data_IF_172693355733
#
_entry.id   IF_172693355733
#
_cell.length_a   1.000
_cell.length_b   1.000
_cell.length_c   1.000
_cell.angle_alpha   90.00
_cell.angle_beta   90.00
_cell.angle_gamma   90.00
#
_symmetry.space_group_name_H-M   'P 1'
#
loop_
_entity.id
_entity.type
_entity.pdbx_description
1 polymer ?
#
# COMPACT_ATOMS: atom_id res chain seq x y z
N UNK A 1 -3.20 6.82 18.88
CA UNK A 1 -1.91 7.00 19.64
C UNK A 1 -0.91 7.49 18.33
N UNK A 2 -0.54 6.13 17.60
CA UNK A 2 0.43 6.54 16.38
C UNK A 2 -0.17 7.70 15.32
N UNK A 3 -1.48 6.87 15.21
CA UNK A 3 -1.69 8.04 13.96
C UNK A 3 -2.78 9.25 13.61
N UNK A 4 -2.48 9.84 15.77
CA UNK A 4 -3.10 11.12 16.13
C UNK A 4 -4.53 11.48 15.22
N UNK A 5 -5.19 12.59 15.83
CA UNK A 5 -6.47 13.00 15.63
C UNK A 5 -7.82 12.18 15.74
N UNK A 6 -7.60 11.01 16.83
CA UNK A 6 -9.02 11.16 17.23
C UNK A 6 -8.95 10.84 19.23
N UNK A 7 -9.90 11.26 19.53
CA UNK A 7 -10.18 11.43 21.08
C UNK A 7 -10.23 10.11 21.55
N UNK A 8 -9.62 9.10 21.39
CA UNK A 8 -9.71 7.99 22.15
C UNK A 8 -8.17 8.23 23.49
N UNK A 9 -8.70 7.73 24.32
CA UNK A 9 -8.02 7.63 25.67
C UNK A 9 -6.36 7.31 25.35
N UNK A 10 -5.58 7.42 25.78
CA UNK A 10 -3.86 6.41 25.97
C UNK A 10 -4.28 5.44 26.67
N UNK A 11 -4.04 4.41 25.91
CA UNK A 11 -3.59 3.29 27.25
C UNK A 11 -2.59 3.68 28.31
N UNK A 12 -3.29 3.01 29.34
CA UNK A 12 -2.40 3.21 30.29
C UNK A 12 -0.95 2.63 30.51
N UNK A 13 -0.51 3.61 30.94
CA UNK A 13 0.99 3.16 31.00
C UNK A 13 1.82 4.29 30.20
N UNK A 14 0.86 5.04 29.15
CA UNK A 14 2.27 5.13 28.04
C UNK A 14 2.49 6.47 28.32
N UNK A 15 3.76 7.32 28.54
CA UNK A 15 4.37 8.57 28.55
C UNK A 15 3.27 9.43 27.51
N UNK A 16 2.35 10.87 28.04
CA UNK A 16 1.46 11.74 27.39
C UNK A 16 2.05 12.49 26.74
N UNK A 17 3.79 12.99 27.33
CA UNK A 17 4.21 14.23 26.59
C UNK A 17 4.93 13.48 25.47
N UNK A 18 5.04 12.02 25.38
CA UNK A 18 6.71 11.37 24.27
C UNK A 18 4.92 11.15 22.95
N UNK A 19 3.72 10.90 23.48
CA UNK A 19 2.50 11.05 22.65
C UNK A 19 2.10 12.26 21.70
N UNK A 20 2.20 13.28 22.66
CA UNK A 20 2.01 14.80 22.28
C UNK A 20 2.97 15.60 21.30
N UNK A 21 4.22 14.90 21.88
CA UNK A 21 5.08 15.73 21.12
C UNK A 21 5.30 14.92 19.49
N UNK A 22 4.78 13.44 19.31
CA UNK A 22 4.86 13.09 18.38
C UNK A 22 3.28 13.64 17.01
N UNK A 23 2.28 13.77 18.38
CA UNK A 23 0.96 14.07 17.18
C UNK A 23 1.42 15.56 16.74
N UNK A 24 1.73 16.23 17.79
CA UNK A 24 2.46 17.27 17.18
C UNK A 24 2.85 17.55 15.72
N UNK A 25 3.86 17.09 15.75
CA UNK A 25 5.09 17.01 14.48
C UNK A 25 3.91 16.07 12.83
N UNK A 26 3.43 14.86 13.82
CA UNK A 26 2.56 14.07 12.18
C UNK A 26 1.34 14.77 11.73
N UNK A 27 0.88 14.82 12.73
CA UNK A 27 -0.21 16.33 12.38
C UNK A 27 0.13 17.63 11.47
N UNK A 28 1.40 17.86 11.49
CA UNK A 28 2.09 19.31 10.65
C UNK A 28 2.08 18.85 9.12
N UNK A 29 2.66 17.61 9.40
CA UNK A 29 2.75 16.57 8.01
C UNK A 29 1.63 15.66 7.20
N UNK A 30 0.62 15.49 8.19
CA UNK A 30 -0.34 15.46 7.41
C UNK A 30 -0.79 16.86 6.96
N UNK A 31 -0.89 18.16 7.30
CA UNK A 31 -1.22 19.12 6.59
C UNK A 31 -0.44 19.60 5.45
N UNK A 32 1.17 18.86 4.72
CA UNK A 32 1.60 18.93 4.08
C UNK A 32 1.15 18.56 3.16
N UNK A 33 0.80 17.38 3.56
CA UNK A 33 0.52 16.09 2.89
C UNK A 33 -1.00 16.65 1.94
N UNK A 34 -2.04 16.46 2.76
CA UNK A 34 -3.19 17.27 2.68
C UNK A 34 -2.85 18.22 1.19
N UNK A 35 -2.30 19.87 1.39
CA UNK A 35 -2.14 20.22 1.00
C UNK A 35 -1.55 20.15 -0.68
N UNK A 36 -0.45 19.57 -0.87
CA UNK A 36 -0.25 18.86 -1.90
C UNK A 36 -0.40 17.51 -2.73
N UNK A 37 -1.16 16.47 -1.88
CA UNK A 37 -1.61 16.01 -2.82
C UNK A 37 -3.03 15.58 -2.86
N UNK A 38 -4.07 15.74 -1.57
CA UNK A 38 -5.51 15.44 -1.67
C UNK A 38 -5.69 16.72 -2.46
N UNK A 39 -5.09 18.31 -2.48
CA UNK A 39 -5.98 19.45 -3.05
C UNK A 39 -5.39 19.44 -4.53
N UNK A 40 -4.02 19.11 -4.68
CA UNK A 40 -3.68 18.88 -5.97
C UNK A 40 -3.52 17.74 -6.82
N UNK A 41 -3.65 16.83 -6.56
CA UNK A 41 -3.05 15.50 -7.21
C UNK A 41 -4.31 14.56 -6.85
N UNK A 42 -4.85 14.71 -6.28
CA UNK A 42 -6.42 13.78 -6.03
C UNK A 42 -7.17 14.24 -7.37
N UNK A 43 -7.28 15.77 -7.35
CA UNK A 43 -8.45 16.19 -8.37
C UNK A 43 -7.83 16.00 -9.59
N UNK A 44 -6.21 16.34 -9.92
CA UNK A 44 -5.87 16.07 -10.85
C UNK A 44 -5.88 14.45 -12.07
N UNK A 45 -5.70 13.31 -10.54
CA UNK A 45 -5.88 12.25 -11.01
C UNK A 45 -7.53 11.90 -11.17
N UNK A 46 -8.36 12.38 -10.77
CA UNK A 46 -9.77 12.35 -10.89
C UNK A 46 -10.16 12.60 -12.21
N UNK A 47 -9.57 13.83 -12.85
CA UNK A 47 -9.97 14.49 -14.24
C UNK A 47 -9.33 13.33 -15.26
N UNK A 48 -8.90 12.27 -15.02
CA UNK A 48 -7.85 11.19 -16.02
C UNK A 48 -8.39 9.91 -15.70
N UNK A 49 -9.32 9.60 -14.81
CA UNK A 49 -10.56 8.78 -14.85
C UNK A 49 -11.49 8.57 -15.25
N UNK A 50 -11.85 7.11 -16.27
CA UNK A 50 -13.37 7.46 -17.43
C UNK A 50 -14.58 7.13 -15.97
N UNK A 51 -15.26 7.87 -16.89
CA UNK A 51 -16.76 7.12 -15.80
C UNK A 51 -16.79 5.57 -15.06
N UNK A 52 -17.64 5.89 -14.12
CA UNK A 52 -18.05 4.58 -13.79
C UNK A 52 -17.03 3.28 -13.36
N UNK A 53 -15.94 3.79 -13.12
CA UNK A 53 -14.74 2.61 -12.53
C UNK A 53 -15.17 2.00 -11.12
N UNK A 54 -15.19 0.93 -11.57
CA UNK A 54 -15.29 -0.48 -10.17
C UNK A 54 -14.50 0.48 -8.82
N UNK A 55 -15.05 0.38 -7.36
CA UNK A 55 -14.42 0.64 -6.14
C UNK A 55 -13.81 -0.07 -5.35
N UNK A 56 -13.48 -1.45 -6.32
CA UNK A 56 -12.16 -2.11 -5.69
C UNK A 56 -11.01 -1.83 -6.21
N UNK A 57 -10.13 -1.68 -5.52
CA UNK A 57 -8.61 -1.38 -5.81
C UNK A 57 -8.09 -2.54 -5.43
N UNK A 58 -6.46 -3.01 -6.61
CA UNK A 58 -5.91 -4.00 -6.06
C UNK A 58 -4.46 -3.23 -6.11
N UNK A 59 -3.91 -3.25 -5.30
CA UNK A 59 -2.87 -2.38 -4.90
C UNK A 59 -1.47 -3.42 -4.70
N UNK A 60 -1.05 -4.39 -5.85
CA UNK A 60 0.51 -5.34 -5.51
C UNK A 60 1.38 -4.47 -5.46
N UNK A 61 2.23 -4.73 -4.60
CA UNK A 61 3.41 -4.21 -4.04
C UNK A 61 3.26 -2.92 -3.42
N UNK A 62 2.14 -2.75 -2.52
CA UNK A 62 1.42 -1.60 -1.96
C UNK A 62 2.35 -1.14 -0.88
N UNK A 63 2.60 -2.65 -0.18
CA UNK A 63 3.15 -2.20 1.06
C UNK A 63 2.22 -0.98 2.64
N UNK A 64 2.80 -0.81 3.37
CA UNK A 64 1.83 0.34 3.83
C UNK A 64 1.84 1.43 3.11
N UNK A 65 1.90 1.72 1.88
CA UNK A 65 1.24 3.06 1.25
C UNK A 65 -0.25 2.79 0.77
N UNK A 66 -1.33 2.83 1.85
CA UNK A 66 -2.44 2.78 1.78
C UNK A 66 -3.04 4.48 1.50
N UNK A 67 -1.89 5.30 2.44
CA UNK A 67 -2.44 6.81 1.89
C UNK A 67 -2.46 7.06 0.21
N UNK A 68 -1.59 6.73 -0.44
CA UNK A 68 -1.21 6.80 -2.14
C UNK A 68 -2.58 6.38 -2.66
N UNK A 69 -2.92 4.99 -2.52
CA UNK A 69 -4.48 4.68 -2.95
C UNK A 69 -5.63 5.38 -2.50
N UNK A 70 -5.82 5.84 -1.40
CA UNK A 70 -6.88 6.69 -0.50
C UNK A 70 -6.65 7.73 -1.90
N UNK A 71 -5.02 8.52 -1.94
CA UNK A 71 -5.62 9.65 -2.76
C UNK A 71 -6.21 9.71 -4.09
N UNK A 72 -5.31 8.24 -4.85
CA UNK A 72 -5.53 8.38 -5.93
C UNK A 72 -6.99 7.28 -6.24
N UNK A 73 -7.50 7.34 -5.30
CA UNK A 73 -9.18 6.60 -5.32
C UNK A 73 -9.94 6.65 -4.44
N UNK A 74 -10.11 7.71 -4.21
CA UNK A 74 -11.29 8.20 -3.32
C UNK A 74 -12.71 8.05 -3.21
N UNK A 75 -12.99 6.96 -4.17
CA UNK A 75 -14.61 6.71 -4.39
C UNK A 75 -14.11 5.15 -3.76
N UNK A 76 -13.35 4.23 -3.45
CA UNK A 76 -12.83 3.37 -3.23
C UNK A 76 -13.96 2.85 -1.89
N UNK A 77 -14.30 1.26 -2.13
CA UNK A 77 -15.04 1.16 -0.93
C UNK A 77 -14.01 -0.37 -0.26
N UNK A 78 -13.45 -0.79 -1.40
CA UNK A 78 -12.11 -2.23 -1.23
C UNK A 78 -11.12 -1.72 -1.70
N UNK A 79 -10.42 -1.75 -0.66
CA UNK A 79 -8.59 -1.97 -1.13
C UNK A 79 -7.96 -3.22 -0.89
N UNK A 80 -6.70 -4.39 -1.38
CA UNK A 80 -6.26 -4.68 -1.41
C UNK A 80 -5.00 -4.27 -1.59
N UNK A 81 -4.25 -4.72 -0.25
CA UNK A 81 -2.68 -4.55 -0.69
C UNK A 81 -1.77 -6.04 -0.31
N UNK A 82 -0.83 -5.80 -1.32
CA UNK A 82 -0.30 -6.52 -0.90
C UNK A 82 1.56 -6.40 -1.31
N UNK A 83 2.45 -7.55 0.19
CA UNK A 83 3.68 -6.94 -0.21
C UNK A 83 4.43 -8.11 0.39
N UNK A 84 5.78 -7.92 0.66
CA UNK A 84 6.42 -8.78 1.86
C UNK A 84 6.26 -8.15 3.14
N UNK A 85 5.88 -6.86 3.33
CA UNK A 85 6.24 -6.79 4.53
C UNK A 85 4.75 -7.43 5.80
N UNK A 86 5.06 -7.98 6.88
CA UNK A 86 3.54 -7.62 8.01
C UNK A 86 2.85 -7.17 8.48
N UNK A 87 1.79 -6.89 8.63
CA UNK A 87 0.64 -6.36 9.46
C UNK A 87 1.22 -5.77 10.75
N UNK A 88 1.51 -6.40 11.49
CA UNK A 88 2.26 -6.38 12.61
C UNK A 88 1.05 -6.47 13.91
N UNK A 89 1.56 -6.33 15.15
CA UNK A 89 0.77 -6.79 16.21
C UNK A 89 0.60 -5.84 16.91
N UNK A 90 -0.54 -5.22 17.22
CA UNK A 90 -0.50 -3.86 17.73
C UNK A 90 -0.77 -3.99 19.23
N UNK A 91 -0.64 -5.27 20.03
CA UNK A 91 -0.31 -5.14 21.33
C UNK A 91 0.53 -5.39 22.23
N UNK A 92 1.34 -5.26 21.17
CA UNK A 92 3.05 -4.88 21.77
C UNK A 92 3.33 -3.61 22.23
N UNK A 93 1.73 -2.41 21.69
CA UNK A 93 2.44 -1.28 22.74
C UNK A 93 1.97 -1.40 24.30
N UNK A 94 1.42 -2.35 24.44
CA UNK A 94 0.89 -2.44 25.83
C UNK A 94 2.48 -2.93 26.59
N UNK A 95 2.41 -1.94 27.93
CA UNK A 95 3.88 -2.27 28.51
C UNK A 95 5.17 -1.22 28.12
N UNK A 96 5.21 -1.20 26.59
CA UNK A 96 6.19 -0.83 26.38
C UNK A 96 6.85 0.73 27.14
N UNK A 97 8.44 0.51 27.45
CA UNK A 97 8.93 1.39 27.84
C UNK A 97 8.74 2.76 27.51
N UNK A 98 9.30 4.27 28.23
CA UNK A 98 9.32 5.38 27.67
C UNK A 98 9.88 5.86 26.49
N UNK A 99 11.48 4.99 26.93
CA UNK A 99 12.32 5.15 26.03
C UNK A 99 12.12 4.32 24.85
N UNK A 100 11.14 3.12 24.74
CA UNK A 100 11.36 2.55 23.42
C UNK A 100 10.24 2.95 22.91
N UNK A 101 8.99 3.69 23.52
CA UNK A 101 8.08 3.78 23.03
C UNK A 101 8.63 5.50 21.75
N UNK A 102 9.18 6.11 22.67
CA UNK A 102 10.10 7.52 22.14
C UNK A 102 10.94 7.15 20.90
N UNK A 103 11.51 6.19 20.97
CA UNK A 103 12.63 5.42 19.47
C UNK A 103 11.78 5.15 18.53
N UNK A 104 10.56 4.10 18.88
CA UNK A 104 9.48 3.75 17.83
C UNK A 104 8.89 4.76 17.34
N UNK A 105 8.45 5.84 17.52
CA UNK A 105 7.50 6.77 17.38
C UNK A 105 8.47 8.06 16.92
N UNK A 106 9.53 7.82 17.20
CA UNK A 106 11.15 8.76 16.21
C UNK A 106 11.28 7.73 14.72
N UNK A 107 10.75 6.44 14.78
CA UNK A 107 11.35 5.75 13.50
C UNK A 107 10.07 5.70 12.56
N UNK A 108 9.01 5.34 13.31
CA UNK A 108 7.48 6.14 12.56
C UNK A 108 7.73 7.66 11.66
N UNK A 109 7.89 8.47 12.27
CA UNK A 109 8.05 9.82 12.19
C UNK A 109 9.22 9.90 10.61
N UNK A 110 10.43 9.24 10.80
CA UNK A 110 11.39 8.82 9.79
C UNK A 110 10.97 8.28 8.88
N UNK A 111 10.20 6.89 8.79
CA UNK A 111 9.83 6.19 7.61
C UNK A 111 8.54 6.84 7.35
N UNK A 112 7.63 7.69 7.92
CA UNK A 112 6.67 8.14 7.40
C UNK A 112 6.94 9.55 6.99
N UNK A 113 7.88 10.22 6.67
CA UNK A 113 7.95 11.25 5.76
C UNK A 113 8.01 10.96 4.89
N UNK A 114 8.61 9.64 4.23
CA UNK A 114 8.79 8.84 2.63
C UNK A 114 7.91 9.40 2.36
N UNK A 115 6.51 8.73 2.97
CA UNK A 115 4.82 9.08 2.60
C UNK A 115 4.69 10.22 2.07
N UNK A 116 4.87 10.75 3.82
CA UNK A 116 4.00 11.87 3.16
C UNK A 116 4.86 13.22 2.69
N UNK A 117 5.61 13.65 2.45
CA UNK A 117 6.27 14.37 1.81
C UNK A 117 7.25 14.15 1.00
N UNK A 118 8.03 13.23 0.28
CA UNK A 118 8.26 12.64 -0.49
C UNK A 118 7.62 11.92 -1.59
N UNK A 119 6.23 11.02 -1.14
CA UNK A 119 5.61 10.41 -1.93
C UNK A 119 6.57 9.23 -2.58
N UNK A 120 7.42 8.69 -1.49
CA UNK A 120 8.36 7.47 -1.60
C UNK A 120 7.70 6.35 -0.72
N UNK A 121 7.51 5.23 -1.60
CA UNK A 121 6.65 4.10 -1.18
C UNK A 121 7.54 2.56 -0.80
N UNK A 122 9.21 3.57 -1.05
CA UNK A 122 10.28 2.16 -1.12
C UNK A 122 10.23 1.06 0.17
N UNK A 123 10.39 -0.54 -0.07
CA UNK A 123 9.95 -1.07 0.94
C UNK A 123 10.97 -1.34 1.98
N UNK A 124 12.32 -0.74 1.35
CA UNK A 124 13.20 -0.60 2.04
C UNK A 124 13.44 0.01 3.05
N UNK A 125 12.66 1.25 2.73
CA UNK A 125 12.03 2.13 3.93
C UNK A 125 10.85 2.11 4.96
N UNK A 126 10.34 1.11 4.34
CA UNK A 126 9.16 0.39 4.96
C UNK A 126 9.30 -0.21 6.26
N UNK A 127 10.20 -1.24 5.79
CA UNK A 127 10.87 -2.24 6.49
C UNK A 127 11.32 -1.59 7.65
N UNK A 128 12.59 -0.01 7.61
CA UNK A 128 12.63 0.44 8.84
C UNK A 128 11.83 0.63 9.93
N UNK A 129 10.72 0.67 9.74
CA UNK A 129 9.98 1.47 10.36
C UNK A 129 9.34 0.05 11.39
N UNK A 130 9.37 -1.32 11.06
CA UNK A 130 9.04 -2.45 11.17
C UNK A 130 10.34 -2.74 12.36
N UNK A 131 11.38 -1.97 11.87
CA UNK A 131 12.06 -2.78 13.36
C UNK A 131 12.21 -2.07 15.23
N UNK A 132 11.29 -1.68 14.87
CA UNK A 132 11.00 -0.75 16.34
C UNK A 132 9.40 -1.74 17.00
N UNK A 133 9.59 -1.25 18.40
CA UNK A 133 8.07 -2.20 19.27
C UNK A 133 6.71 -1.87 18.47
N UNK A 134 6.72 -1.02 17.84
CA UNK A 134 5.36 -0.36 17.29
C UNK A 134 5.58 -0.93 16.04
N UNK A 135 4.38 -1.64 15.59
CA UNK A 135 3.90 -2.11 14.45
C UNK A 135 3.77 -1.69 13.03
N UNK A 136 4.81 -1.78 12.36
CA UNK A 136 5.08 -0.85 11.18
C UNK A 136 4.34 -0.62 10.14
N UNK A 137 3.58 -1.45 9.53
CA UNK A 137 2.74 -1.29 8.17
C UNK A 137 1.02 -1.07 8.73
N UNK A 138 0.85 -1.97 10.08
CA UNK A 138 -0.52 -1.12 10.58
C UNK A 138 -0.53 -0.04 10.93
N UNK A 139 0.50 0.85 11.67
CA UNK A 139 0.72 2.15 11.68
C UNK A 139 0.47 2.89 10.48
N UNK A 140 1.23 2.59 9.64
CA UNK A 140 1.11 3.67 8.00
C UNK A 140 -0.39 3.60 7.45
N UNK A 141 -1.15 2.25 7.87
CA UNK A 141 -2.46 2.39 7.26
C UNK A 141 -3.61 3.44 8.08
N UNK A 142 -3.38 3.31 9.71
CA UNK A 142 -3.61 3.69 10.44
C UNK A 142 -3.64 5.93 10.22
N UNK A 143 -2.13 5.73 9.92
CA UNK A 143 -1.73 7.36 9.48
C UNK A 143 -2.38 7.72 8.29
N UNK A 144 -2.74 6.92 7.48
CA UNK A 144 -3.86 7.19 5.88
C UNK A 144 -4.92 6.74 6.16
N UNK A 145 -5.34 6.14 6.99
CA UNK A 145 -7.10 6.56 7.46
C UNK A 145 -6.96 8.02 8.00
N UNK A 146 -6.49 8.35 8.71
CA UNK A 146 -6.15 9.99 9.96
C UNK A 146 -5.76 10.59 8.94
N UNK A 147 -5.23 10.93 7.57
CA UNK A 147 -5.03 12.12 6.92
C UNK A 147 -5.99 12.24 6.12
N UNK A 148 -6.65 11.41 5.61
CA UNK A 148 -8.07 11.39 4.91
C UNK A 148 -9.35 11.35 5.54
N UNK A 149 -9.44 11.25 7.06
CA UNK A 149 -10.60 11.82 7.38
C UNK A 149 -11.57 10.45 8.04
N UNK A 150 -10.96 9.13 7.99
CA UNK A 150 -11.49 8.27 8.67
C UNK A 150 -10.77 7.73 9.78
N UNK A 151 -11.84 6.89 10.33
CA UNK A 151 -11.56 6.41 12.16
C UNK A 151 -12.02 4.66 11.70
N UNK A 152 -10.84 3.73 12.55
CA UNK A 152 -10.94 2.66 12.22
C UNK A 152 -11.97 2.09 13.39
N UNK A 153 -13.04 1.39 12.66
CA UNK A 153 -13.78 0.62 13.68
C UNK A 153 -13.56 -0.68 13.83
N UNK A 154 -12.80 -1.69 12.96
CA UNK A 154 -12.74 -2.96 13.41
C UNK A 154 -11.16 -3.28 12.72
N UNK A 155 -10.52 -4.19 13.17
CA UNK A 155 -9.37 -5.21 12.95
C UNK A 155 -9.16 -6.18 13.67
N UNK A 156 -9.06 -7.20 12.09
CA UNK A 156 -9.16 -8.43 12.53
C UNK A 156 -8.09 -9.06 11.81
N UNK A 157 -7.27 -10.55 12.25
CA UNK A 157 -6.13 -11.01 11.45
C UNK A 157 -7.34 -12.02 11.00
N UNK A 158 -6.43 -12.35 9.29
CA UNK A 158 -6.50 -13.53 8.50
C UNK A 158 -5.91 -14.33 8.00
N UNK A 159 -6.57 -15.25 7.36
CA UNK A 159 -6.02 -16.24 6.24
C UNK A 159 -6.84 -16.51 4.72
N UNK A 160 -6.54 -16.80 3.62
CA UNK A 160 -7.67 -17.09 2.60
C UNK A 160 -7.43 -18.34 3.08
N UNK A 161 -8.76 -19.01 2.77
CA UNK A 161 -8.90 -20.47 2.15
C UNK A 161 -9.20 -20.98 0.76
N UNK A 162 -8.34 -22.30 0.31
CA UNK A 162 -8.50 -22.53 -0.83
C UNK A 162 -9.08 -22.01 -2.48
N UNK A 163 -10.51 -21.68 -1.97
CA UNK A 163 -11.72 -21.31 -2.52
C UNK A 163 -11.57 -19.73 -2.82
N UNK A 164 -10.70 -18.98 -2.12
CA UNK A 164 -10.50 -17.69 -2.06
C UNK A 164 -11.29 -16.76 -0.82
N UNK A 165 -12.10 -17.52 -0.14
CA UNK A 165 -13.04 -17.26 0.86
C UNK A 165 -11.92 -16.76 1.84
N UNK A 166 -12.34 -15.64 2.48
CA UNK A 166 -11.56 -15.50 4.09
C UNK A 166 -12.21 -16.11 5.76
N UNK A 167 -11.00 -16.62 6.29
CA UNK A 167 -11.57 -16.70 7.48
C UNK A 167 -10.46 -16.44 8.58
N UNK A 168 -11.61 -15.60 9.63
CA UNK A 168 -10.70 -14.57 10.42
C UNK A 168 -10.15 -15.11 11.85
N UNK A 169 -9.19 -15.43 11.96
CA UNK A 169 -8.11 -15.87 13.41
C UNK A 169 -9.24 -15.73 14.44
N UNK A 170 -8.93 -16.56 15.45
CA UNK A 170 -9.61 -16.49 16.98
C UNK A 170 -8.32 -16.37 17.53
N UNK A 171 -8.73 -15.44 19.02
CA UNK A 171 -7.37 -15.57 19.71
C UNK A 171 -6.92 -16.57 20.35
N UNK A 172 -7.66 -17.98 20.15
CA UNK A 172 -6.78 -19.00 20.66
C UNK A 172 -5.79 -19.14 19.34
N UNK A 173 -6.12 -19.44 18.16
CA UNK A 173 -5.34 -19.55 17.12
C UNK A 173 -3.97 -18.55 16.93
N UNK A 174 -3.96 -17.22 17.03
CA UNK A 174 -2.98 -15.86 17.06
C UNK A 174 -2.25 -16.37 18.71
N UNK A 175 -2.61 -16.79 19.49
CA UNK A 175 -1.62 -17.72 20.82
C UNK A 175 -1.02 -18.56 20.27
N UNK A 176 -1.55 -19.64 19.69
CA UNK A 176 -1.03 -21.17 18.95
C UNK A 176 0.01 -20.66 18.17
N UNK A 177 -0.10 -19.76 17.34
CA UNK A 177 0.35 -19.03 16.08
C UNK A 177 1.73 -19.01 16.51
N UNK A 178 1.79 -17.73 17.95
CA UNK A 178 2.94 -16.88 18.28
C UNK A 178 3.72 -18.11 18.78
N UNK A 179 3.45 -18.98 19.83
CA UNK A 179 4.07 -19.86 20.30
C UNK A 179 5.01 -20.93 19.88
N UNK A 180 4.22 -21.17 18.50
CA UNK A 180 4.91 -21.99 17.54
C UNK A 180 6.32 -21.39 16.92
N UNK A 181 5.76 -20.03 16.58
CA UNK A 181 7.08 -19.07 16.33
C UNK A 181 8.29 -18.87 16.85
N UNK A 182 8.27 -19.00 18.27
CA UNK A 182 9.05 -18.70 19.57
C UNK A 182 9.77 -19.81 19.58
N UNK A 183 9.52 -20.61 19.01
CA UNK A 183 10.07 -22.00 18.71
C UNK A 183 11.31 -21.94 17.54
N UNK A 184 10.89 -21.01 16.17
CA UNK A 184 11.78 -20.76 15.40
C UNK A 184 12.82 -19.50 15.51
N UNK A 185 12.26 -18.86 16.41
CA UNK A 185 13.24 -17.67 16.33
C UNK A 185 14.44 -17.99 17.01
N UNK A 186 14.92 -19.01 17.09
CA UNK A 186 16.59 -19.30 17.29
C UNK A 186 17.05 -19.63 16.68
N UNK A 187 16.89 -19.74 15.19
CA UNK A 187 17.37 -19.75 13.87
C UNK A 187 16.97 -18.53 12.77
N UNK A 188 18.07 -17.32 13.18
CA UNK A 188 18.49 -16.89 11.94
C UNK A 188 17.37 -16.04 10.77
N UNK A 189 17.34 -14.90 10.95
CA UNK A 189 16.99 -13.98 10.13
C UNK A 189 14.95 -13.93 10.13
N UNK A 190 14.77 -14.32 11.34
CA UNK A 190 13.05 -13.67 11.49
C UNK A 190 13.31 -12.32 12.19
N UNK A 191 13.31 -11.41 11.92
CA UNK A 191 12.66 -10.09 12.84
C UNK A 191 11.57 -10.30 13.72
N UNK A 192 12.15 -9.89 14.81
CA UNK A 192 11.09 -10.36 15.86
C UNK A 192 9.69 -9.85 15.89
N UNK A 193 9.50 -9.20 14.80
CA UNK A 193 8.14 -8.61 14.54
C UNK A 193 7.15 -9.48 13.88
N UNK A 194 7.70 -10.20 12.72
CA UNK A 194 6.96 -11.04 12.25
C UNK A 194 6.95 -12.58 12.41
N UNK A 195 5.30 -12.84 12.89
CA UNK A 195 4.66 -13.47 12.96
C UNK A 195 3.51 -13.86 12.20
N UNK A 196 3.35 -14.97 11.74
CA UNK A 196 2.20 -15.30 10.78
C UNK A 196 0.68 -15.22 11.29
N UNK A 197 0.71 -14.81 12.81
CA UNK A 197 -0.30 -14.63 13.66
C UNK A 197 -1.01 -13.51 12.62
N UNK A 198 0.24 -11.98 12.58
CA UNK A 198 0.10 -10.80 12.33
C UNK A 198 0.16 -10.53 10.80
N UNK A 199 0.59 -11.46 10.45
CA UNK A 199 0.89 -10.90 8.20
C UNK A 199 -0.30 -10.33 7.64
N UNK A 200 -1.74 -10.99 7.87
CA UNK A 200 -2.82 -10.16 7.27
C UNK A 200 -3.73 -9.92 7.97
N UNK A 201 -4.23 -8.72 7.61
CA UNK A 201 -4.95 -8.09 8.58
C UNK A 201 -6.22 -7.74 7.25
N UNK A 202 -7.65 -7.65 7.73
CA UNK A 202 -8.86 -6.64 7.62
C UNK A 202 -9.07 -5.31 8.39
N UNK A 203 -8.95 -4.38 7.97
CA UNK A 203 -9.24 -2.66 8.48
C UNK A 203 -10.23 -2.34 8.01
N UNK A 204 -11.42 -1.84 8.85
CA UNK A 204 -12.57 -1.30 8.48
C UNK A 204 -12.64 -0.21 8.98
N UNK A 205 -12.84 1.23 8.24
CA UNK A 205 -12.87 2.22 8.68
C UNK A 205 -14.11 2.85 7.90
N UNK A 206 -14.62 3.83 8.74
CA UNK A 206 -15.76 4.60 8.61
C UNK A 206 -14.86 6.41 8.42
N UNK A 207 -15.61 7.18 7.25
CA UNK A 207 -15.52 8.69 7.46
C UNK A 207 -15.74 9.35 8.92
N UNK A 208 -14.79 10.09 9.18
CA UNK A 208 -15.10 10.93 10.42
C UNK A 208 -16.94 11.49 10.28
N UNK A 209 -17.80 11.51 11.34
CA UNK A 209 -19.30 11.79 11.53
C UNK A 209 -19.93 10.92 10.09
N UNK A 210 -19.54 10.53 8.92
CA UNK A 210 -20.19 9.54 8.44
C UNK A 210 -20.91 8.26 8.63
N UNK A 211 -21.96 7.91 7.50
CA UNK A 211 -22.84 6.85 8.12
C UNK A 211 -22.15 5.69 7.82
N UNK A 212 -21.99 4.95 8.89
CA UNK A 212 -20.99 3.12 8.96
C UNK A 212 -21.25 2.54 8.01
N UNK A 213 -22.67 2.47 7.22
CA UNK A 213 -22.85 1.18 6.24
C UNK A 213 -21.80 2.33 4.89
N UNK A 214 -23.36 3.25 4.45
CA UNK A 214 -22.18 3.96 3.21
C UNK A 214 -20.94 4.95 2.94
N UNK A 215 -20.25 4.96 4.01
CA UNK A 215 -18.92 5.59 4.25
C UNK A 215 -18.14 5.11 4.48
N UNK A 216 -18.23 3.52 4.59
CA UNK A 216 -17.30 2.46 5.17
C UNK A 216 -16.32 1.83 4.13
N UNK A 217 -15.25 2.01 4.20
CA UNK A 217 -14.33 1.52 3.32
C UNK A 217 -13.73 0.07 4.35
N UNK A 218 -13.24 -0.64 3.18
CA UNK A 218 -12.43 -2.23 3.63
C UNK A 218 -11.40 -2.60 2.95
N UNK A 219 -9.87 -1.88 3.99
CA UNK A 219 -8.64 -2.30 3.78
C UNK A 219 -8.25 -3.95 4.23
N UNK A 220 -8.09 -4.62 2.93
CA UNK A 220 -7.42 -5.87 3.37
C UNK A 220 -5.73 -5.82 3.09
N UNK A 221 -4.65 -5.91 3.94
CA UNK A 221 -3.45 -6.37 3.91
C UNK A 221 -2.55 -7.83 3.73
N UNK A 222 -2.22 -8.33 2.66
CA UNK A 222 -1.88 -9.40 2.67
C UNK A 222 0.02 -9.67 2.64
N UNK A 223 0.67 -10.19 3.32
CA UNK A 223 1.65 -10.55 3.55
C UNK A 223 2.18 -11.17 2.79
N UNK A 224 2.34 -11.19 0.73
CA UNK A 224 2.18 -11.90 -0.33
C UNK A 224 3.53 -11.69 -1.16
N UNK A 225 4.52 -12.71 -1.28
CA UNK A 225 5.71 -13.15 -1.96
C UNK A 225 4.64 -12.90 -3.64
N UNK A 226 4.48 -11.67 -4.46
CA UNK A 226 3.83 -12.27 -5.89
C UNK A 226 4.83 -12.59 -6.75
N UNK A 227 5.65 -13.42 -6.67
CA UNK A 227 6.18 -14.18 -7.80
C UNK A 227 5.34 -14.93 -8.30
N UNK A 228 5.86 -16.01 -9.05
CA UNK A 228 5.43 -17.16 -9.81
C UNK A 228 5.31 -18.40 -9.15
N UNK A 229 5.97 -18.73 -8.30
CA UNK A 229 7.06 -19.67 -7.22
C UNK A 229 6.26 -19.61 -5.67
N UNK A 230 5.84 -18.49 -5.55
CA UNK A 230 5.19 -18.34 -4.18
C UNK A 230 3.55 -17.91 -4.43
N UNK A 231 3.02 -17.00 -5.19
CA UNK A 231 1.68 -15.98 -5.70
C UNK A 231 1.16 -17.44 -6.87
N UNK A 232 2.18 -17.71 -8.25
CA UNK A 232 1.63 -18.92 -8.78
C UNK A 232 0.77 -19.66 -8.59
N UNK A 233 1.57 -20.17 -7.01
CA UNK A 233 1.12 -21.26 -6.46
C UNK A 233 0.08 -21.31 -5.21
N UNK A 234 -0.29 -20.18 -4.79
CA UNK A 234 -1.16 -19.91 -4.01
C UNK A 234 -2.76 -19.61 -4.94
N UNK A 235 -3.78 -20.97 -4.96
CA UNK A 235 -4.76 -21.02 -5.03
C UNK A 235 -6.03 -19.90 -4.24
N UNK A 236 -5.60 -19.93 -2.87
CA UNK A 236 -6.34 -19.42 -1.99
C UNK A 236 -6.26 -17.86 -2.33
N UNK A 237 -5.34 -17.34 -2.30
CA UNK A 237 -4.62 -15.86 -2.99
C UNK A 237 -5.26 -15.03 -4.44
N UNK A 238 -5.30 -16.26 -5.05
CA UNK A 238 -5.71 -16.21 -6.57
C UNK A 238 -6.87 -16.08 -6.70
N UNK A 239 -7.81 -17.16 -6.25
CA UNK A 239 -9.61 -17.16 -5.90
C UNK A 239 -9.80 -16.37 -5.15
N UNK A 240 -9.13 -15.49 -4.18
CA UNK A 240 -9.37 -14.07 -3.60
C UNK A 240 -9.44 -12.91 -4.56
N UNK A 241 -8.47 -12.80 -5.24
CA UNK A 241 -8.70 -11.77 -5.99
C UNK A 241 -9.43 -11.75 -7.14
N UNK A 242 -10.11 -13.01 -7.61
CA UNK A 242 -10.64 -13.55 -8.88
C UNK A 242 -11.98 -12.93 -8.66
N UNK A 243 -12.36 -13.33 -7.10
CA UNK A 243 -13.67 -13.02 -6.77
C UNK A 243 -13.77 -11.31 -6.95
N UNK A 244 -12.74 -10.83 -6.98
CA UNK A 244 -13.33 -9.61 -6.74
C UNK A 244 -13.23 -8.19 -7.81
N UNK A 245 -13.04 -9.26 -9.62
CA UNK A 245 -13.16 -8.47 -10.17
C UNK A 245 -14.68 -8.13 -10.74
N UNK A 246 -14.74 -7.05 -11.54
CA UNK A 246 -13.70 -6.33 -12.28
C UNK A 246 -13.40 -5.15 -11.51
N UNK A 247 -11.74 -4.83 -11.24
CA UNK A 247 -11.00 -3.69 -10.65
C UNK A 247 -10.53 -2.26 -11.24
N UNK A 248 -9.82 -1.80 -10.31
CA UNK A 248 -8.81 -0.40 -10.77
C UNK A 248 -7.28 -1.18 -9.89
N UNK A 249 -6.84 -0.45 -10.83
CA UNK A 249 -5.08 -0.97 -9.74
C UNK A 249 -4.04 0.26 -9.91
N UNK A 250 -3.64 -0.42 -8.56
CA UNK A 250 -2.47 0.66 -8.56
C UNK A 250 -1.04 0.26 -8.25
N UNK A 251 -0.02 0.66 -8.82
CA UNK A 251 1.22 0.01 -8.56
C UNK A 251 2.57 1.41 -8.24
N UNK A 252 3.43 1.17 -7.37
CA UNK A 252 4.69 2.45 -7.20
C UNK A 252 5.47 1.25 -6.71
N UNK A 253 6.97 2.15 -6.62
CA UNK A 253 7.93 1.12 -6.06
C UNK A 253 8.50 -0.26 -7.02
N UNK A 254 8.02 -0.71 -6.53
CA UNK A 254 8.35 -2.44 -7.01
C UNK A 254 7.79 -2.96 -8.21
N UNK A 255 6.98 -1.71 -8.93
CA UNK A 255 6.29 -1.84 -10.38
C UNK A 255 6.77 -2.33 -11.45
N UNK A 256 8.53 -2.13 -11.45
CA UNK A 256 9.43 -2.80 -12.26
C UNK A 256 9.26 -4.26 -12.32
N UNK A 257 9.05 -4.79 -11.34
CA UNK A 257 8.80 -6.55 -11.31
C UNK A 257 7.89 -7.06 -12.31
N UNK A 258 6.58 -6.16 -12.59
CA UNK A 258 5.97 -6.65 -13.51
C UNK A 258 6.35 -6.55 -15.30
N UNK A 259 7.94 -6.07 -15.31
CA UNK A 259 8.44 -6.83 -16.50
C UNK A 259 9.08 -7.93 -16.58
N UNK A 260 9.33 -8.33 -15.44
CA UNK A 260 10.02 -9.91 -15.12
C UNK A 260 8.71 -11.13 -14.93
N UNK A 261 9.90 -12.00 -16.07
CA UNK A 261 8.61 -13.54 -15.78
C UNK A 261 8.46 -13.99 -14.90
N UNK A 262 9.18 -14.14 -13.45
CA UNK A 262 8.85 -14.55 -12.85
C UNK A 262 7.78 -14.05 -11.74
N UNK A 263 7.04 -13.02 -12.28
CA UNK A 263 6.11 -12.20 -11.80
C UNK A 263 4.91 -11.88 -12.61
N UNK A 264 4.49 -13.28 -13.81
CA UNK A 264 3.83 -13.25 -14.90
C UNK A 264 2.51 -13.27 -14.44
N UNK A 265 2.32 -14.34 -13.29
CA UNK A 265 0.56 -14.83 -12.77
C UNK A 265 0.26 -12.97 -12.30
N UNK A 266 0.87 -12.45 -11.31
CA UNK A 266 0.35 -11.38 -11.29
C UNK A 266 0.25 -10.23 -12.07
N UNK A 267 1.21 -10.33 -13.09
CA UNK A 267 0.61 -8.91 -14.49
C UNK A 267 -0.26 -9.68 -15.25
N UNK A 268 -0.39 -11.08 -15.65
CA UNK A 268 -1.58 -11.65 -16.68
C UNK A 268 -3.14 -10.86 -15.69
N UNK A 269 -3.13 -11.17 -14.14
CA UNK A 269 -4.07 -11.35 -13.54
C UNK A 269 -5.03 -9.80 -13.76
N UNK A 270 -3.76 -8.63 -13.78
CA UNK A 270 -3.81 -7.34 -13.77
C UNK A 270 -4.64 -7.07 -14.91
N UNK A 271 -4.18 -7.36 -16.23
CA UNK A 271 -4.25 -6.97 -17.87
C UNK A 271 -5.50 -8.08 -17.93
N UNK A 272 -5.99 -8.76 -17.16
CA UNK A 272 -7.26 -9.42 -17.45
C UNK A 272 -8.36 -9.29 -17.03
N UNK A 273 -8.00 -8.61 -15.80
CA UNK A 273 -9.18 -8.16 -14.82
C UNK A 273 -9.02 -6.61 -14.90
N UNK A 274 -8.20 -5.93 -14.73
CA UNK A 274 -8.43 -4.49 -14.21
C UNK A 274 -8.77 -3.33 -15.82
N UNK A 275 -9.69 -2.57 -15.24
CA UNK A 275 -10.09 -1.47 -16.37
C UNK A 275 -9.28 -0.55 -16.37
N UNK A 276 -8.90 0.15 -15.24
CA UNK A 276 -7.83 1.36 -14.99
C UNK A 276 -6.71 1.13 -13.98
N UNK A 277 -5.64 1.58 -14.01
CA UNK A 277 -4.68 1.48 -13.30
C UNK A 277 -3.74 2.78 -13.66
N UNK A 278 -3.38 3.23 -12.43
CA UNK A 278 -2.28 4.83 -12.13
C UNK A 278 -0.61 3.87 -11.51
N UNK A 279 0.12 4.00 -12.07
CA UNK A 279 1.33 3.13 -11.77
C UNK A 279 2.49 5.04 -11.56
N UNK A 280 3.80 4.58 -11.22
CA UNK A 280 4.70 5.57 -11.06
C UNK A 280 5.43 5.21 -13.10
N UNK A 281 6.85 5.18 -13.06
CA UNK A 281 7.28 5.26 -14.26
C UNK A 281 7.51 3.97 -14.69
N UNK A 282 7.40 2.95 -14.01
CA UNK A 282 7.61 1.66 -14.58
C UNK A 282 6.49 0.55 -15.14
N UNK A 283 5.21 0.83 -14.21
CA UNK A 283 4.01 0.18 -14.04
C UNK A 283 4.09 -1.32 -15.14
N UNK A 284 3.03 -1.35 -15.95
CA UNK A 284 3.06 -2.68 -16.60
C UNK A 284 3.65 -2.20 -18.24
N UNK A 285 4.44 -2.92 -18.92
CA UNK A 285 5.49 -2.74 -19.74
C UNK A 285 4.27 -2.40 -21.17
N UNK A 286 4.67 -1.73 -22.43
CA UNK A 286 4.16 -1.29 -23.18
C UNK A 286 3.41 -2.39 -23.70
N UNK A 287 4.36 -3.46 -24.56
CA UNK A 287 4.27 -4.46 -25.11
C UNK A 287 2.91 -5.26 -24.67
N UNK A 288 2.97 -5.68 -23.03
CA UNK A 288 2.13 -6.00 -22.31
C UNK A 288 0.17 -5.57 -23.17
N UNK A 289 0.55 -4.12 -21.90
CA UNK A 289 -0.41 -3.38 -22.27
C UNK A 289 -0.85 -3.24 -23.70
N UNK A 290 -0.67 -3.12 -24.77
CA UNK A 290 -1.12 -2.83 -25.65
C UNK A 290 -1.60 -4.10 -26.28
N UNK A 291 -0.77 -5.19 -25.86
CA UNK A 291 -1.25 -6.49 -26.15
C UNK A 291 -2.29 -7.27 -25.77
N UNK A 292 -2.69 -6.68 -24.41
CA UNK A 292 -4.20 -6.68 -23.76
C UNK A 292 -5.06 -5.52 -23.72
N UNK A 293 -4.85 -4.81 -24.66
CA UNK A 293 -6.08 -3.85 -25.65
C UNK A 293 -5.71 -2.48 -24.35
N UNK A 294 -4.81 -2.61 -24.15
CA UNK A 294 -4.88 -1.06 -23.15
C UNK A 294 -3.54 0.14 -24.33
N UNK A 295 -4.20 1.45 -24.00
CA UNK A 295 -3.58 2.65 -23.83
C UNK A 295 -3.05 2.75 -22.50
N UNK A 296 -1.84 3.25 -22.93
CA UNK A 296 -0.83 3.87 -21.74
C UNK A 296 -0.53 5.72 -21.92
N UNK A 297 -0.72 6.31 -20.89
CA UNK A 297 -0.12 8.28 -21.50
C UNK A 297 1.01 8.28 -20.28
N UNK A 298 2.02 8.63 -20.40
CA UNK A 298 2.70 8.97 -19.38
C UNK A 298 3.04 10.85 -19.06
N UNK A 299 2.68 10.84 -18.02
CA UNK A 299 3.19 11.99 -16.59
C UNK A 299 4.55 12.55 -16.28
N UNK A 300 5.05 13.92 -16.27
CA UNK A 300 6.33 14.25 -16.07
C UNK A 300 7.40 13.70 -16.77
N UNK A 301 8.74 13.41 -15.53
CA UNK A 301 10.05 12.83 -16.49
C UNK A 301 9.90 11.36 -16.25
N UNK A 302 10.38 10.50 -16.94
CA UNK A 302 10.85 9.19 -17.27
C UNK A 302 11.88 8.67 -16.22
N UNK A 303 12.16 7.89 -15.09
CA UNK A 303 12.96 7.63 -14.28
C UNK A 303 13.81 6.22 -14.59
N UNK A 304 15.09 6.38 -15.37
CA UNK A 304 15.48 5.31 -16.04
C UNK A 304 16.71 4.87 -15.12
N UNK A 305 16.84 5.03 -13.89
CA UNK A 305 17.64 4.85 -12.77
C UNK A 305 17.53 3.23 -12.04
N UNK A 306 15.89 2.90 -12.24
CA UNK A 306 15.21 1.67 -11.94
C UNK A 306 15.61 0.41 -12.55
N UNK A 307 15.65 0.66 -14.01
CA UNK A 307 15.89 0.29 -15.05
C UNK A 307 17.14 -1.22 -15.19
N UNK A 308 17.82 -0.76 -14.61
CA UNK A 308 19.39 -1.46 -15.00
C UNK A 308 19.30 -2.58 -15.25
N UNK A 309 18.20 -3.12 -16.35
CA UNK A 309 17.42 -4.55 -17.11
C UNK A 309 17.76 -3.67 -18.18
N UNK A 310 17.92 -4.97 -19.22
CA UNK A 310 17.81 -5.37 -20.42
C UNK A 310 17.98 -4.03 -21.20
N UNK A 311 18.02 -3.73 -22.54
CA UNK A 311 18.18 -2.31 -23.32
C UNK A 311 17.22 -2.67 -23.70
N UNK A 312 15.78 -3.52 -24.32
CA UNK A 312 14.59 -4.09 -24.81
C UNK A 312 13.52 -3.42 -23.75
N UNK A 313 13.53 -3.60 -22.49
CA UNK A 313 12.64 -2.96 -21.41
C UNK A 313 12.76 -1.44 -21.74
N UNK A 314 13.91 -0.94 -21.73
CA UNK A 314 14.22 0.53 -21.25
C UNK A 314 13.54 0.88 -22.67
N UNK A 315 14.09 0.21 -23.68
CA UNK A 315 13.50 1.09 -25.48
C UNK A 315 12.23 1.21 -25.41
N UNK A 316 10.98 0.21 -24.90
CA UNK A 316 9.93 0.24 -24.46
C UNK A 316 9.44 0.93 -24.23
N UNK A 317 9.73 1.84 -22.77
CA UNK A 317 9.59 2.61 -22.37
C UNK A 317 9.97 4.14 -22.82
N UNK A 318 11.20 4.18 -22.92
CA UNK A 318 11.59 5.46 -23.46
C UNK A 318 10.85 5.78 -24.49
N UNK A 319 10.25 4.94 -25.58
CA UNK A 319 9.16 5.16 -26.55
C UNK A 319 7.96 5.69 -26.12
N UNK A 320 7.67 4.95 -25.15
CA UNK A 320 6.13 5.85 -24.54
C UNK A 320 6.23 7.42 -23.59
N UNK A 321 7.69 7.50 -23.18
CA UNK A 321 7.79 8.91 -22.33
C UNK A 321 8.27 9.76 -23.22
N UNK A 322 8.56 9.43 -24.63
CA UNK A 322 8.79 10.82 -25.47
C UNK A 322 7.62 11.49 -25.38
N UNK A 323 6.53 11.38 -25.55
CA UNK A 323 5.30 11.99 -25.81
C UNK A 323 4.79 12.24 -23.75
N UNK A 324 5.30 12.17 -23.01
CA UNK A 324 4.94 12.13 -22.16
C UNK A 324 4.41 13.70 -21.40
N UNK A 325 3.39 14.42 -20.67
CA UNK A 325 2.89 15.89 -20.58
C UNK A 325 3.41 15.82 -19.35
N UNK A 326 2.94 17.03 -18.91
CA UNK A 326 3.64 17.67 -17.98
C UNK A 326 3.18 17.49 -16.89
N UNK A 327 3.63 17.16 -15.64
CA UNK A 327 3.29 16.75 -13.97
C UNK A 327 3.44 17.92 -12.92
N UNK A 328 2.16 18.40 -12.42
CA UNK A 328 3.28 19.65 -11.75
C UNK A 328 3.66 19.28 -10.05
N UNK A 329 2.98 18.27 -9.79
CA UNK A 329 3.21 16.86 -8.56
C UNK A 329 3.93 16.65 -8.55
N UNK A 330 4.61 15.53 -7.74
CA UNK A 330 5.29 14.79 -7.07
C UNK A 330 4.35 13.51 -7.37
N UNK A 331 4.65 12.42 -8.18
CA UNK A 331 4.35 11.34 -7.80
C UNK A 331 5.41 10.09 -8.24
N UNK A 332 5.42 8.87 -7.76
CA UNK A 332 6.52 7.97 -7.73
C UNK A 332 7.39 8.11 -6.47
N UNK A 333 8.34 7.28 -6.75
CA UNK A 333 9.82 7.21 -5.92
C UNK A 333 10.79 8.21 -5.83
N UNK A 334 11.40 8.68 -5.24
CA UNK A 334 12.33 9.72 -5.30
C UNK A 334 13.45 8.65 -5.53
N UNK A 335 13.90 9.38 -6.94
CA UNK A 335 15.66 8.81 -7.25
C UNK A 335 16.19 10.53 -8.08
N UNK A 336 17.53 10.49 -7.71
CA UNK A 336 18.36 11.47 -8.20
C UNK A 336 17.38 12.74 -7.93
N UNK A 337 16.65 12.99 -7.59
CA UNK A 337 15.64 14.47 -7.84
C UNK A 337 14.82 14.00 -8.51
N UNK A 338 14.50 13.24 -8.96
CA UNK A 338 13.17 13.10 -9.93
C UNK A 338 12.04 12.15 -8.85
N UNK A 339 11.06 12.92 -8.82
CA UNK A 339 10.21 11.84 -8.35
C UNK A 339 8.59 12.84 -8.66
N UNK A 340 8.48 12.91 -10.26
CA UNK A 340 7.41 13.42 -11.29
C UNK A 340 7.12 12.41 -12.25
N UNK A 341 6.65 11.44 -11.99
CA UNK A 341 6.76 10.27 -13.23
C UNK A 341 5.39 9.21 -12.64
N UNK A 342 4.05 9.95 -13.36
CA UNK A 342 3.24 8.84 -13.10
C UNK A 342 2.93 8.07 -15.14
N UNK A 343 2.33 7.42 -14.59
CA UNK A 343 1.39 6.45 -15.80
C UNK A 343 -0.15 5.79 -15.55
N UNK A 344 -0.45 6.77 -16.69
CA UNK A 344 -1.98 6.20 -16.41
C UNK A 344 -2.05 4.46 -17.83
N UNK A 345 -2.70 3.42 -17.21
CA UNK A 345 -3.09 2.26 -17.94
C UNK A 345 -4.78 2.14 -18.00
N UNK A 346 -5.24 2.36 -19.01
CA UNK A 346 -6.60 2.26 -19.30
C UNK A 346 -6.73 1.10 -20.91
N UNK A 347 -7.99 0.65 -20.51
CA UNK A 347 -8.39 0.04 -21.69
C UNK A 347 -8.97 0.87 -22.81
N UNK A 348 -8.31 0.38 -24.03
CA UNK A 348 -8.95 1.16 -25.15
C UNK A 348 -10.36 1.37 -25.22
N UNK A 349 -10.52 2.75 -25.99
CA UNK A 349 -12.01 2.81 -26.17
C UNK A 349 -12.32 1.81 -27.20
N UNK A 350 -13.59 1.10 -27.39
CA UNK A 350 -14.26 0.07 -27.94
C UNK A 350 -14.41 0.51 -29.27
N UNK A 351 -12.95 -0.31 -30.75
CA UNK A 351 -13.69 0.52 -32.15
C UNK A 351 -15.16 1.12 -32.34
N UNK A 352 -15.49 2.04 -32.48
CA UNK A 352 -16.62 2.19 -33.06
C UNK A 352 -16.94 1.49 -34.43
#
# INVERSE_FOLDING_TARGET
MVACGNDAPLPEGLDAKIVEEHCKEVTRRYGLYRDTWVKEASPFIQNLKPAGLPTTVVYPFGGGDLISALTTYPEAKEITTMSLEHAGDPRRIKGIAAKQLKASLQMIRATSSGLLVANDSKTENLMKGQRGEIPGQLSFFLMALAVHGYEPVSLKYLKTNADGSIRYLTQTELTDLEKKEAKLLNKVWVAPDFSEAFDNLELIAVKKGGDPVKDRIVHRHFAQNLDDDHFGKDDGMKNYLKARTPIVAMTKAASYLLWRDAFSTIRNYLLDNMVFMVSDSTGIPPKFATKAGFVQEAWGKFNQSFLGASADYNADFVKLWKDAKPLSFRYGYLDKGLSKHMLITKKAPAAK
#
